data_IF_362119807652
#
_entry.id   IF_362119807652
#
_cell.length_a   1.000
_cell.length_b   1.000
_cell.length_c   1.000
_cell.angle_alpha   90.00
_cell.angle_beta   90.00
_cell.angle_gamma   90.00
#
_symmetry.space_group_name_H-M   'P 1'
#
loop_
_entity.id
_entity.type
_entity.pdbx_description
1 polymer ?
#
# COMPACT_ATOMS: atom_id res chain seq x y z
N UNK A 1 1.12 -6.54 -19.16
CA UNK A 1 1.79 -6.96 -18.04
C UNK A 1 0.64 -6.44 -16.77
N UNK A 2 0.15 -6.74 -15.87
CA UNK A 2 -0.56 -6.27 -14.89
C UNK A 2 0.09 -5.38 -13.84
N UNK A 3 0.23 -4.45 -13.77
CA UNK A 3 0.76 -4.20 -12.35
C UNK A 3 -0.08 -3.98 -11.48
N UNK A 4 0.44 -4.60 -10.07
CA UNK A 4 -0.41 -4.83 -8.55
C UNK A 4 0.15 -3.47 -7.74
N UNK A 5 -0.18 -2.97 -7.55
CA UNK A 5 -0.22 -2.62 -5.91
C UNK A 5 -0.64 -2.68 -5.00
N UNK A 6 0.10 -3.59 -3.95
CA UNK A 6 -0.74 -4.22 -2.65
C UNK A 6 -0.52 -2.79 -1.37
N UNK A 7 -1.46 -3.17 -0.90
CA UNK A 7 -1.36 -2.58 0.48
C UNK A 7 -1.89 -3.81 1.77
N UNK A 8 -0.69 -3.77 2.84
CA UNK A 8 -0.76 -4.36 3.86
C UNK A 8 -0.84 -3.42 5.25
N UNK A 9 -1.48 -3.67 6.50
CA UNK A 9 -1.17 -2.95 7.77
C UNK A 9 -2.00 -3.88 9.24
N UNK A 10 -0.64 -3.63 9.86
CA UNK A 10 -1.12 -3.90 11.14
C UNK A 10 -2.33 -3.86 11.56
N UNK A 11 -3.30 -3.01 11.35
CA UNK A 11 -4.31 -2.79 11.79
C UNK A 11 -5.76 -3.02 10.38
N UNK A 12 -7.05 -3.23 10.81
CA UNK A 12 -7.72 -3.62 10.13
C UNK A 12 -7.92 -2.55 8.72
N UNK A 13 -8.05 -2.60 7.64
CA UNK A 13 -8.63 -2.12 6.08
C UNK A 13 -9.36 -2.17 5.78
N UNK A 14 -10.42 -1.05 5.82
CA UNK A 14 -11.79 -0.96 5.62
C UNK A 14 -11.45 -0.70 3.91
N UNK A 15 -12.98 -0.89 3.18
CA UNK A 15 -13.24 -0.98 1.87
C UNK A 15 -12.59 0.33 1.45
N UNK A 16 -12.69 0.34 0.04
CA UNK A 16 -11.93 1.36 -0.74
C UNK A 16 -12.91 3.10 -0.76
N UNK A 17 -12.18 4.17 -0.91
CA UNK A 17 -12.45 5.23 -0.86
C UNK A 17 -13.91 5.57 -2.22
N UNK A 18 -14.01 4.77 -3.18
CA UNK A 18 -14.78 4.86 -4.64
C UNK A 18 -14.33 5.20 -5.36
N UNK A 19 -12.92 6.27 -5.06
CA UNK A 19 -11.92 6.16 -6.45
C UNK A 19 -11.05 5.31 -6.83
N UNK A 20 -10.31 4.34 -5.79
CA UNK A 20 -9.62 3.24 -5.71
C UNK A 20 -10.27 1.93 -5.27
N UNK A 21 -10.60 0.78 -6.17
CA UNK A 21 -10.61 -0.28 -6.45
C UNK A 21 -10.00 -1.50 -5.35
N UNK A 22 -10.28 -1.59 -4.12
CA UNK A 22 -9.57 -2.98 -3.40
C UNK A 22 -9.97 -4.29 -3.33
N UNK A 23 -9.45 -5.22 -3.82
CA UNK A 23 -9.63 -6.67 -3.38
C UNK A 23 -9.44 -7.30 -2.69
N UNK A 24 -9.88 -8.14 -1.78
CA UNK A 24 -8.71 -8.55 -0.46
C UNK A 24 -8.02 -9.95 -1.17
N UNK A 25 -7.09 -9.83 -0.74
CA UNK A 25 -5.71 -11.35 -1.43
C UNK A 25 -6.52 -12.34 -0.91
N UNK A 26 -7.46 -12.77 -0.04
CA UNK A 26 -7.72 -13.90 0.62
C UNK A 26 -7.11 -15.47 0.25
N UNK A 27 -7.07 -15.17 -0.88
CA UNK A 27 -6.71 -17.02 -1.14
C UNK A 27 -4.89 -16.93 -1.40
N UNK A 28 -4.39 -15.59 -1.60
CA UNK A 28 -2.90 -15.45 -1.89
C UNK A 28 -1.82 -14.51 -1.37
N UNK A 29 -1.28 -14.86 0.07
CA UNK A 29 -0.25 -13.72 0.90
C UNK A 29 0.70 -13.42 -0.42
N UNK A 30 0.65 -12.31 -0.63
CA UNK A 30 2.04 -11.99 -1.27
C UNK A 30 3.46 -11.74 -0.57
N UNK A 31 4.67 -12.92 -0.58
CA UNK A 31 5.84 -12.71 0.23
C UNK A 31 6.17 -11.65 0.32
N UNK A 32 6.97 -10.99 1.31
CA UNK A 32 8.16 -10.26 1.66
C UNK A 32 6.98 -8.85 2.61
N UNK A 33 5.65 -8.43 2.71
CA UNK A 33 5.07 -8.25 3.60
C UNK A 33 5.05 -8.47 5.02
N UNK A 34 5.38 -7.62 5.72
CA UNK A 34 5.69 -8.37 7.34
C UNK A 34 4.01 -8.38 8.23
N UNK A 35 3.25 -7.92 7.35
CA UNK A 35 1.66 -8.12 8.23
C UNK A 35 0.74 -8.91 7.09
N UNK A 36 0.11 -9.70 7.80
CA UNK A 36 -1.05 -10.87 6.74
C UNK A 36 -2.52 -10.08 6.33
N UNK A 37 -2.82 -8.61 6.75
CA UNK A 37 -3.92 -8.55 5.94
C UNK A 37 -3.31 -7.60 4.73
N UNK A 38 -3.50 -8.02 3.77
CA UNK A 38 -3.12 -7.82 2.66
C UNK A 38 -4.70 -6.93 1.21
N UNK A 39 -4.58 -6.41 0.21
CA UNK A 39 -5.24 -5.87 -0.41
C UNK A 39 -4.53 -5.58 -1.71
N UNK A 40 -5.04 -5.87 -2.73
CA UNK A 40 -5.02 -5.25 -3.90
C UNK A 40 -5.04 -4.28 -4.41
N UNK A 41 -5.16 -3.46 -4.76
CA UNK A 41 -5.47 -1.81 -5.89
C UNK A 41 -5.69 -2.39 -7.05
N UNK A 42 -6.89 -2.68 -7.54
CA UNK A 42 -7.00 -2.65 -9.25
C UNK A 42 -6.27 -2.15 -10.20
N UNK A 43 -6.14 -2.34 -10.98
CA UNK A 43 -5.13 -1.38 -12.35
C UNK A 43 -4.34 -0.43 -11.59
N UNK A 44 -3.36 -0.62 -10.60
CA UNK A 44 -2.02 -0.13 -9.98
C UNK A 44 -2.48 1.23 -9.45
N UNK A 45 -1.62 2.33 -9.55
CA UNK A 45 -1.63 3.55 -8.99
C UNK A 45 -0.61 4.04 -10.12
N UNK A 46 -0.91 4.90 -10.83
CA UNK A 46 0.08 5.67 -11.93
C UNK A 46 -0.22 6.72 -12.30
N UNK A 47 -1.52 7.28 -11.74
CA UNK A 47 -1.41 8.79 -12.25
C UNK A 47 -1.21 9.67 -10.47
N UNK A 48 -1.32 10.50 -10.42
CA UNK A 48 -0.87 11.80 -9.47
C UNK A 48 -2.18 11.61 -9.01
N UNK A 49 -3.54 11.51 -9.21
CA UNK A 49 -4.54 11.38 -8.66
C UNK A 49 -4.93 10.17 -8.07
N UNK A 50 -4.44 9.14 -8.44
CA UNK A 50 -4.31 7.95 -7.61
C UNK A 50 -3.37 7.67 -6.53
N UNK A 51 -2.56 8.48 -6.64
CA UNK A 51 -1.73 8.43 -5.50
C UNK A 51 -2.26 9.24 -4.68
N UNK A 52 -2.94 10.47 -4.81
CA UNK A 52 -3.72 11.21 -3.38
C UNK A 52 -4.43 10.61 -3.65
N UNK A 53 -5.88 9.57 -4.08
CA UNK A 53 -6.66 9.22 -3.09
C UNK A 53 -5.81 7.97 -2.81
N UNK A 54 -4.74 7.21 -2.63
CA UNK A 54 -4.24 6.31 -1.99
C UNK A 54 -4.14 6.86 -0.58
N UNK A 55 -3.08 8.16 -0.36
CA UNK A 55 -2.80 8.93 0.48
C UNK A 55 -4.09 9.42 1.70
N UNK A 56 -5.20 9.77 0.90
CA UNK A 56 -6.57 10.41 1.70
C UNK A 56 -6.91 9.21 2.35
N UNK A 57 -6.89 7.59 1.23
CA UNK A 57 -7.32 6.62 1.92
C UNK A 57 -6.27 6.05 3.30
N UNK A 58 -5.01 5.69 3.37
CA UNK A 58 -4.11 5.80 4.28
C UNK A 58 -4.44 6.77 5.67
N UNK A 59 -4.65 7.62 5.29
CA UNK A 59 -5.05 8.72 6.18
C UNK A 59 -6.38 8.28 7.05
N UNK A 60 -7.51 8.08 6.69
CA UNK A 60 -8.55 7.49 6.63
C UNK A 60 -8.86 6.37 7.79
N UNK A 61 -8.16 5.53 7.28
CA UNK A 61 -7.58 4.22 7.89
C UNK A 61 -6.85 4.32 8.81
N UNK A 62 -6.13 4.98 9.23
CA UNK A 62 -5.48 5.29 10.05
C UNK A 62 -5.31 6.48 11.09
N UNK A 63 -6.78 7.46 10.89
CA UNK A 63 -7.14 8.59 11.60
C UNK A 63 -7.44 7.43 12.68
N UNK A 64 -8.14 6.66 13.15
CA UNK A 64 -8.86 6.08 14.87
C UNK A 64 -7.63 5.51 15.37
N UNK A 65 -6.09 5.12 14.89
CA UNK A 65 -5.41 4.58 15.84
C UNK A 65 -3.97 5.83 16.24
N UNK A 66 -3.60 5.84 17.00
CA UNK A 66 -2.69 7.02 18.04
C UNK A 66 -1.44 6.08 16.86
N UNK A 67 -1.25 4.56 17.12
CA UNK A 67 0.06 4.59 16.42
C UNK A 67 -0.32 3.04 15.22
N UNK A 68 0.44 3.08 14.26
CA UNK A 68 -0.48 1.96 13.43
C UNK A 68 0.85 1.94 12.14
N UNK A 69 1.07 0.46 11.42
CA UNK A 69 1.67 0.83 10.25
C UNK A 69 1.04 0.11 9.03
N UNK A 70 1.18 0.69 8.23
CA UNK A 70 0.85 0.63 6.90
C UNK A 70 1.97 0.44 5.58
N UNK A 71 2.05 -0.30 5.39
CA UNK A 71 3.24 -1.23 3.88
C UNK A 71 2.24 -0.90 2.41
N UNK A 72 2.98 -0.51 1.88
CA UNK A 72 2.49 -0.75 0.48
C UNK A 72 3.69 -1.24 -0.15
N UNK A 73 3.13 -1.86 -1.63
CA UNK A 73 4.46 -2.33 -2.54
C UNK A 73 3.78 -2.69 -4.31
N UNK A 74 5.08 -2.45 -4.96
CA UNK A 74 4.39 -1.86 -6.58
C UNK A 74 5.22 -3.61 -6.74
N UNK A 75 4.60 -4.52 -6.96
CA UNK A 75 4.95 -6.03 -7.45
C UNK A 75 4.32 -6.35 -9.06
N UNK A 76 5.23 -7.01 -9.52
CA UNK A 76 4.94 -7.17 -10.74
C UNK A 76 5.06 -9.01 -10.93
N UNK A 77 4.13 -9.69 -11.17
CA UNK A 77 3.87 -11.24 -11.24
C UNK A 77 4.38 -11.79 -9.98
N UNK A 78 3.68 -11.58 -8.39
CA UNK A 78 4.09 -11.97 -7.26
C UNK A 78 4.34 -13.47 -7.07
N UNK A 79 4.09 -14.25 -8.34
CA UNK A 79 5.44 -15.61 -7.77
C UNK A 79 6.88 -15.71 -8.46
N UNK A 80 6.95 -14.75 -9.12
CA UNK A 80 8.13 -14.51 -9.59
C UNK A 80 9.09 -13.38 -8.71
N UNK A 81 8.69 -12.11 -8.39
CA UNK A 81 8.81 -11.08 -8.16
C UNK A 81 9.10 -10.93 -6.37
N UNK A 82 10.37 -10.91 -5.92
CA UNK A 82 10.59 -10.86 -4.40
C UNK A 82 10.58 -9.47 -4.03
N UNK A 83 10.12 -8.63 -2.99
CA UNK A 83 10.25 -7.49 -2.71
C UNK A 83 11.54 -7.61 -2.24
N UNK A 84 12.14 -6.28 -2.87
CA UNK A 84 14.22 -6.24 -2.34
C UNK A 84 13.85 -5.27 -1.71
N UNK A 85 13.32 -4.26 -2.02
CA UNK A 85 13.88 -2.93 -1.02
C UNK A 85 13.12 -2.39 -0.72
N UNK A 86 13.46 -2.24 1.04
CA UNK A 86 12.28 -1.37 1.87
C UNK A 86 12.81 -0.55 2.13
N UNK A 87 11.95 1.01 2.18
CA UNK A 87 11.85 2.12 2.64
C UNK A 87 11.16 2.13 4.03
N UNK A 88 11.13 3.11 4.58
CA UNK A 88 10.18 3.38 5.90
C UNK A 88 10.14 4.97 5.83
N UNK A 89 9.06 5.56 5.68
CA UNK A 89 8.45 6.68 6.63
C UNK A 89 7.68 7.05 7.47
N UNK A 90 7.54 8.25 7.46
CA UNK A 90 6.33 8.78 9.12
C UNK A 90 5.20 9.33 7.98
N UNK A 91 4.51 8.76 8.36
CA UNK A 91 2.76 9.50 7.83
C UNK A 91 2.93 10.87 7.80
N UNK A 92 3.29 11.54 8.56
CA UNK A 92 3.15 13.25 9.20
C UNK A 92 4.24 13.88 8.22
N UNK A 93 5.23 12.89 7.41
CA UNK A 93 6.31 13.15 6.71
C UNK A 93 5.80 13.33 5.15
N UNK A 94 4.87 12.75 5.14
CA UNK A 94 4.33 12.86 3.07
C UNK A 94 3.62 14.17 3.23
N UNK A 95 4.60 14.84 2.38
CA UNK A 95 3.75 16.18 2.12
C UNK A 95 3.67 16.16 0.38
N UNK A 96 3.79 15.59 0.16
CA UNK A 96 3.61 14.98 -1.86
C UNK A 96 2.78 13.61 -1.72
N UNK A 97 1.69 13.50 -2.72
CA UNK A 97 1.23 11.80 -2.66
C UNK A 97 2.47 11.05 -3.82
N UNK A 98 3.29 11.89 -4.32
CA UNK A 98 4.36 11.61 -5.41
C UNK A 98 5.45 10.32 -4.24
N UNK A 99 5.68 10.76 -3.20
CA UNK A 99 6.78 9.81 -2.21
C UNK A 99 5.72 8.61 -1.95
N UNK A 100 4.76 8.22 -2.43
CA UNK A 100 4.19 6.84 -2.53
C UNK A 100 4.27 6.01 -3.63
N UNK A 101 5.27 6.77 -4.70
CA UNK A 101 5.27 6.36 -5.73
C UNK A 101 6.52 5.01 -5.55
N UNK A 102 6.32 3.72 -6.05
CA UNK A 102 7.38 2.55 -5.70
C UNK A 102 7.51 2.53 -7.01
N UNK A 103 9.23 1.69 -7.07
CA UNK A 103 9.65 1.01 -8.44
C UNK A 103 8.99 -0.32 -8.07
N UNK A 104 8.88 -0.80 -9.54
CA UNK A 104 8.62 -2.44 -8.99
C UNK A 104 9.29 -3.16 -8.18
N UNK A 105 9.20 -4.20 -7.63
CA UNK A 105 9.94 -4.82 -5.96
C UNK A 105 10.35 -3.87 -5.09
N UNK A 106 9.81 -2.93 -5.08
CA UNK A 106 9.56 -2.24 -3.83
C UNK A 106 8.66 -1.85 -2.89
N UNK A 107 9.14 -2.11 -1.74
CA UNK A 107 7.72 -1.80 -0.72
C UNK A 107 8.18 -0.82 0.48
N UNK A 108 7.46 0.17 0.52
CA UNK A 108 7.58 1.43 1.55
C UNK A 108 6.46 0.84 3.06
N UNK A 109 7.26 1.03 3.47
CA UNK A 109 6.45 1.43 4.95
C UNK A 109 6.18 2.66 5.95
N UNK A 110 4.84 2.97 5.88
CA UNK A 110 4.14 4.17 6.54
C UNK A 110 4.28 3.70 7.95
N UNK A 111 4.52 5.05 9.13
CA UNK A 111 4.72 4.76 9.98
C UNK A 111 3.85 5.97 10.72
N UNK A 112 3.06 5.30 11.55
CA UNK A 112 2.08 6.58 11.97
C UNK A 112 2.13 6.29 13.61
N UNK A 113 3.09 7.68 14.62
CA UNK A 113 3.72 7.60 15.92
C UNK A 113 3.40 8.73 16.49
#
# INVERSE_FOLDING_TARGET
MTNYYYIASDKKLEDGNASLQFVETEEWLIPGFDYPIQREIINGVEKHWELRELLQYIHNNTAPYDVCTVQIAHVINPTELSIQNNSSILLHDIIDPKQLVLAEGQLLTINKV
#
